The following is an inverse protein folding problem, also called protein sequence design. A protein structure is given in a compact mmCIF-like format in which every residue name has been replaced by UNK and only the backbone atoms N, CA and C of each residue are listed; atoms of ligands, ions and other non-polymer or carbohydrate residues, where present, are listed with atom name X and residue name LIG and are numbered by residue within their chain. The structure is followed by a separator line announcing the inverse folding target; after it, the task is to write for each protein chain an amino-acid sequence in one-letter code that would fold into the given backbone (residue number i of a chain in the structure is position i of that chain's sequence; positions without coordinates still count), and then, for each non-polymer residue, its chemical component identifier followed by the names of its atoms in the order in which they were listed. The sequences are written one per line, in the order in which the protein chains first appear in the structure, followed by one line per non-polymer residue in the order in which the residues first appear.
data_IF_378318498216
#
_entry.id   IF_378318498216
#
_cell.length_a   1.000
_cell.length_b   1.000
_cell.length_c   1.000
_cell.angle_alpha   90.00
_cell.angle_beta   90.00
_cell.angle_gamma   90.00
#
_symmetry.space_group_name_H-M   'P 1'
#
loop_
_entity.id
_entity.type
_entity.pdbx_description
1 polymer ?
#
# COMPACT_ATOMS: atom_id res chain seq x y z
N UNK A 1 -7.03 14.90 7.64
CA UNK A 1 -5.51 15.65 7.59
C UNK A 1 -4.35 14.70 6.56
N UNK A 2 -4.55 16.10 5.11
CA UNK A 2 -4.06 15.50 3.88
C UNK A 2 -2.47 15.37 4.23
N UNK A 3 -1.62 14.86 4.54
CA UNK A 3 0.01 14.87 4.99
C UNK A 3 0.48 15.28 3.39
N UNK A 4 1.10 16.05 3.25
CA UNK A 4 2.19 16.54 1.79
C UNK A 4 3.03 15.04 1.67
N UNK A 5 3.02 14.61 0.17
CA UNK A 5 3.94 13.69 0.14
C UNK A 5 5.52 13.66 0.42
N UNK A 6 5.73 12.22 1.35
CA UNK A 6 7.14 12.62 2.23
C UNK A 6 8.12 12.15 1.22
N UNK A 7 8.60 12.92 0.32
CA UNK A 7 9.89 12.44 -0.23
C UNK A 7 11.21 11.79 0.29
N UNK A 8 10.70 10.18 0.34
CA UNK A 8 12.27 9.40 0.39
C UNK A 8 13.21 8.78 -0.62
N UNK A 9 14.43 9.55 -0.75
CA UNK A 9 15.49 8.81 -1.49
C UNK A 9 15.02 8.53 -3.22
N UNK A 10 14.62 9.30 -3.76
CA UNK A 10 14.05 9.17 -5.07
C UNK A 10 13.14 8.58 -5.10
N UNK A 11 12.11 8.66 -4.35
CA UNK A 11 10.70 8.11 -4.56
C UNK A 11 9.70 9.14 -4.00
N UNK A 12 8.60 9.02 -4.44
CA UNK A 12 7.63 9.94 -4.47
C UNK A 12 6.43 9.11 -3.72
N UNK A 13 5.67 9.27 -2.84
CA UNK A 13 4.50 8.15 -2.55
C UNK A 13 3.09 8.97 -3.19
N UNK A 14 2.70 8.00 -3.92
CA UNK A 14 1.59 8.42 -4.90
C UNK A 14 0.36 8.25 -4.04
N UNK A 15 0.48 6.48 -3.07
CA UNK A 15 -1.39 6.47 -2.85
C UNK A 15 -0.52 5.66 -1.40
N UNK A 16 -1.59 6.17 -0.10
CA UNK A 16 -1.71 5.97 0.91
C UNK A 16 -2.63 5.37 1.62
N UNK A 17 -2.74 4.13 2.26
CA UNK A 17 -4.04 3.99 2.97
C UNK A 17 -3.50 3.45 3.93
N UNK A 18 -4.48 3.69 4.97
CA UNK A 18 -3.89 3.48 6.60
C UNK A 18 -5.44 2.74 7.00
N UNK A 19 -5.10 1.50 7.77
CA UNK A 19 -6.27 0.83 8.52
C UNK A 19 -5.74 1.17 9.78
N UNK A 20 -6.77 1.77 11.03
CA UNK A 20 -6.28 1.96 12.48
C UNK A 20 -7.34 1.15 13.05
N UNK A 21 -6.63 0.16 14.08
CA UNK A 21 -8.40 -0.37 14.82
C UNK A 21 -7.98 0.29 16.21
N UNK A 22 -8.81 0.85 16.72
CA UNK A 22 -8.97 1.69 18.18
C UNK A 22 -9.01 0.89 19.35
N UNK A 23 -9.29 -0.36 19.04
CA UNK A 23 -9.81 -1.24 20.36
C UNK A 23 -8.00 -1.99 20.33
N UNK A 24 -7.51 -1.81 20.20
CA UNK A 24 -6.12 -2.63 19.64
C UNK A 24 -4.86 -1.53 19.34
N UNK A 25 -5.17 -0.77 19.46
CA UNK A 25 -4.24 0.39 19.10
C UNK A 25 -3.61 0.07 17.87
N UNK A 26 -3.65 -0.74 17.08
CA UNK A 26 -2.81 -1.37 15.52
C UNK A 26 -3.35 -0.52 14.73
N UNK A 27 -2.11 -0.53 13.51
CA UNK A 27 -2.15 -0.08 12.03
C UNK A 27 -1.84 -1.17 11.48
N UNK A 28 -2.39 -0.96 10.04
CA UNK A 28 -2.01 -1.34 9.30
C UNK A 28 -2.06 0.09 7.48
N UNK A 29 -0.84 0.02 7.47
CA UNK A 29 -0.18 1.10 6.48
C UNK A 29 0.05 0.59 4.93
N UNK A 30 -0.83 0.74 3.64
CA UNK A 30 -0.41 0.26 2.42
C UNK A 30 0.20 1.44 1.58
N UNK A 31 1.46 1.73 1.16
CA UNK A 31 1.67 2.86 0.28
C UNK A 31 2.18 2.43 -1.01
N UNK A 32 1.90 3.34 -2.09
CA UNK A 32 2.55 3.09 -3.20
C UNK A 32 3.40 4.09 -3.67
N UNK A 33 4.49 4.15 -3.57
CA UNK A 33 5.74 5.24 -4.12
C UNK A 33 6.27 4.81 -5.59
N UNK A 34 6.62 5.86 -6.16
CA UNK A 34 6.57 5.62 -7.73
C UNK A 34 8.29 6.77 -7.48
N UNK A 35 9.05 6.00 -8.66
CA UNK A 35 10.62 6.08 -8.47
C UNK A 35 10.25 7.56 -10.42
N UNK A 36 11.57 8.38 -10.08
CA UNK A 36 11.68 9.46 -11.07
C UNK A 36 11.74 8.56 -12.95
N UNK A 37 12.15 7.26 -12.25
CA UNK A 37 12.56 6.61 -13.39
C UNK A 37 10.79 5.50 -14.12
N UNK A 38 10.09 5.89 -13.04
CA UNK A 38 8.68 5.03 -13.01
C UNK A 38 8.80 3.85 -12.80
N UNK A 39 9.76 3.18 -11.82
CA UNK A 39 9.66 2.00 -10.95
C UNK A 39 8.55 2.38 -10.17
N UNK A 40 8.00 1.08 -9.57
CA UNK A 40 6.71 1.49 -8.43
C UNK A 40 7.45 0.41 -6.91
N UNK A 41 7.16 1.06 -6.04
CA UNK A 41 7.38 0.44 -5.01
C UNK A 41 6.04 0.12 -3.89
N UNK A 42 5.60 -1.25 -4.09
CA UNK A 42 4.42 -1.27 -2.71
C UNK A 42 5.18 -1.62 -1.04
N UNK A 43 4.71 -0.96 -0.09
CA UNK A 43 5.12 -0.85 1.23
C UNK A 43 4.20 -1.38 1.60
N UNK A 44 4.15 -2.74 3.02
CA UNK A 44 3.19 -2.89 3.73
C UNK A 44 4.20 -2.88 4.77
N UNK A 45 3.19 -1.69 5.65
CA UNK A 45 3.78 -1.39 7.52
C UNK A 45 2.79 -1.98 8.37
N UNK A 46 2.54 -2.40 9.51
CA UNK A 46 2.47 -2.78 10.36
C UNK A 46 2.76 -2.46 11.71
N UNK A 47 2.19 -2.37 12.69
CA UNK A 47 2.39 -1.89 14.30
C UNK A 47 1.57 -1.71 15.17
N UNK A 48 1.92 -0.90 16.38
CA UNK A 48 1.16 -0.25 17.36
C UNK A 48 1.43 1.24 17.63
N UNK A 49 0.56 1.77 17.82
CA UNK A 49 0.61 2.84 18.30
C UNK A 49 1.31 3.27 19.36
N UNK A 50 2.76 4.36 19.34
CA UNK A 50 3.87 4.32 20.41
C UNK A 50 4.72 3.65 20.42
N UNK A 51 4.50 2.04 20.11
CA UNK A 51 5.40 1.17 19.72
C UNK A 51 6.45 1.54 18.44
N UNK A 52 7.18 2.08 18.32
CA UNK A 52 8.14 2.41 17.34
C UNK A 52 8.96 0.59 17.14
N UNK A 53 9.40 0.22 17.79
CA UNK A 53 10.29 -0.77 17.93
C UNK A 53 9.37 -2.08 17.26
N UNK A 54 8.66 -2.25 17.51
CA UNK A 54 7.64 -3.41 16.69
C UNK A 54 7.15 -3.08 15.50
N UNK A 55 7.21 -2.21 14.88
CA UNK A 55 6.94 -2.12 13.32
C UNK A 55 7.58 -3.01 12.26
N UNK A 56 6.66 -3.98 12.12
CA UNK A 56 6.85 -4.46 10.85
C UNK A 56 6.59 -4.42 9.44
N UNK A 57 7.78 -4.40 8.23
CA UNK A 57 7.63 -3.33 6.85
C UNK A 57 8.16 -4.26 5.74
N UNK A 58 7.07 -4.37 5.26
CA UNK A 58 7.89 -5.18 3.91
C UNK A 58 7.37 -4.43 2.81
N UNK A 59 8.70 -4.32 1.78
CA UNK A 59 8.81 -4.13 0.64
C UNK A 59 8.85 -4.68 -0.55
N UNK A 60 7.38 -4.81 -1.52
CA UNK A 60 7.87 -5.19 -3.06
C UNK A 60 8.15 -3.58 -3.98
N UNK A 61 9.80 -4.39 -4.76
CA UNK A 61 9.73 -4.15 -5.45
C UNK A 61 9.52 -5.09 -7.04
N UNK A 62 7.90 -4.20 -7.36
CA UNK A 62 7.60 -4.79 -8.89
C UNK A 62 8.15 -4.44 -10.18
N UNK A 63 8.46 -5.06 -10.93
CA UNK A 63 8.82 -4.75 -12.14
C UNK A 63 7.05 -4.50 -13.18
N UNK A 64 7.19 -3.26 -14.37
CA UNK A 64 6.22 -2.74 -15.16
C UNK A 64 5.20 -3.90 -15.36
N UNK A 65 5.70 -5.31 -15.74
CA UNK A 65 4.85 -6.53 -15.77
C UNK A 65 4.27 -7.03 -14.77
N UNK A 66 4.36 -7.32 -13.78
CA UNK A 66 4.40 -7.56 -12.63
C UNK A 66 3.21 -6.83 -12.11
N UNK A 67 3.18 -5.38 -12.28
CA UNK A 67 2.18 -4.67 -11.24
C UNK A 67 0.82 -4.80 -12.38
N UNK A 68 0.83 -4.26 -13.70
CA UNK A 68 0.28 -4.43 -14.72
C UNK A 68 -0.67 -6.24 -14.47
N UNK A 69 0.03 -7.20 -14.08
CA UNK A 69 -0.72 -8.20 -13.69
C UNK A 69 -1.73 -7.91 -12.65
N UNK A 70 -1.04 -7.83 -11.60
CA UNK A 70 -1.74 -7.59 -10.22
C UNK A 70 -2.60 -6.53 -10.41
N UNK A 71 -2.50 -5.53 -11.19
CA UNK A 71 -3.85 -4.81 -11.16
C UNK A 71 -5.09 -5.14 -12.07
N UNK A 72 -4.47 -6.10 -12.93
CA UNK A 72 -5.81 -6.71 -13.64
C UNK A 72 -6.37 -7.64 -12.60
N UNK A 73 -5.47 -8.37 -12.29
CA UNK A 73 -5.73 -9.69 -11.14
C UNK A 73 -7.17 -8.66 -10.23
N UNK A 74 -6.73 -7.62 -9.58
CA UNK A 74 -7.15 -6.85 -8.39
C UNK A 74 -8.54 -6.40 -9.15
N UNK A 75 -8.70 -6.04 -10.68
CA UNK A 75 -9.60 -5.74 -11.32
C UNK A 75 -10.84 -6.37 -11.33
N UNK A 76 -10.39 -8.09 -11.77
CA UNK A 76 -10.97 -9.36 -11.78
C UNK A 76 -11.88 -9.68 -10.80
N UNK A 77 -10.90 -9.61 -9.46
CA UNK A 77 -11.42 -10.18 -8.36
C UNK A 77 -13.04 -8.75 -8.32
N UNK A 78 -12.70 -7.77 -7.80
CA UNK A 78 -13.31 -7.13 -7.61
C UNK A 78 -15.09 -6.97 -8.63
N UNK A 79 -14.35 -7.00 -9.66
CA UNK A 79 -15.85 -7.54 -10.35
C UNK A 79 -16.20 -8.88 -10.66
N UNK A 80 -15.78 -10.08 -10.53
CA UNK A 80 -16.36 -11.23 -9.76
C UNK A 80 -17.33 -11.28 -8.73
N UNK A 81 -16.73 -10.62 -7.04
CA UNK A 81 -17.67 -9.94 -5.96
C UNK A 81 -18.81 -9.41 -6.36
N UNK A 82 -18.91 -8.89 -7.58
CA UNK A 82 -20.31 -7.76 -8.19
C UNK A 82 -21.34 -9.31 -9.34
N UNK A 83 -21.02 -10.53 -9.11
CA UNK A 83 -21.37 -11.58 -9.84
C UNK A 83 -22.08 -12.34 -9.06
N UNK A 84 -22.97 -11.94 -7.95
CA UNK A 84 -23.79 -12.44 -6.90
C UNK A 84 -25.05 -12.54 -7.07
N UNK A 85 -25.86 -13.49 -7.91
CA UNK A 85 -26.94 -13.63 -8.08
C UNK A 85 -28.53 -12.30 -8.29
N UNK A 86 -28.48 -12.91 -9.96
CA UNK A 86 -29.82 -12.31 -10.20
C UNK A 86 -31.00 -13.89 -10.13
#
# INVERSE_FOLDING_TARGET
MNGKPKQTNGWQEAVSLLHYNDKTESYKKLTVSIAEDGGVMLSLSEGKKGDKDNTVKVNFSLNRQELIYLAKELELLFMKGKGGKT
#
